data_IF_955907850023
#
_entry.id   IF_955907850023
#
_cell.length_a   1.000
_cell.length_b   1.000
_cell.length_c   1.000
_cell.angle_alpha   90.00
_cell.angle_beta   90.00
_cell.angle_gamma   90.00
#
_symmetry.space_group_name_H-M   'P 1'
#
loop_
_entity.id
_entity.type
_entity.pdbx_description
1 polymer ?
#
# COMPACT_ATOMS: atom_id res chain seq x y z
N UNK A 1 -11.45 9.94 33.62
CA UNK A 1 -11.66 9.04 32.58
C UNK A 1 -12.56 9.49 31.42
N UNK A 2 -12.47 11.19 30.81
CA UNK A 2 -12.62 11.65 30.29
C UNK A 2 -12.09 12.37 28.99
N UNK A 3 -10.61 12.24 28.92
CA UNK A 3 -9.51 12.14 28.19
C UNK A 3 -9.36 11.27 27.05
N UNK A 4 -9.78 10.17 27.57
CA UNK A 4 -9.48 8.41 26.18
C UNK A 4 -10.95 8.96 25.32
N UNK A 5 -12.09 9.22 25.82
CA UNK A 5 -13.22 9.56 25.21
C UNK A 5 -12.86 10.14 23.81
N UNK A 6 -11.95 11.59 24.58
CA UNK A 6 -12.02 12.78 23.23
C UNK A 6 -10.57 12.64 22.04
N UNK A 7 -9.32 12.19 22.74
CA UNK A 7 -8.67 10.78 22.05
C UNK A 7 -9.09 10.00 21.03
N UNK A 8 -10.07 9.07 21.56
CA UNK A 8 -10.48 8.22 20.68
C UNK A 8 -11.93 8.67 19.45
N UNK A 9 -12.34 9.84 19.92
CA UNK A 9 -13.45 10.99 19.01
C UNK A 9 -11.94 11.31 17.84
N UNK A 10 -11.11 11.86 18.03
CA UNK A 10 -9.92 12.67 17.37
C UNK A 10 -9.29 11.72 16.21
N UNK A 11 -9.06 10.42 17.08
CA UNK A 11 -8.61 9.59 15.66
C UNK A 11 -9.10 9.09 15.42
N UNK A 12 -10.69 8.14 15.60
CA UNK A 12 -11.96 8.08 14.60
C UNK A 12 -12.18 9.18 12.96
N UNK A 13 -11.86 10.56 13.39
CA UNK A 13 -12.57 12.11 12.85
C UNK A 13 -11.50 11.94 11.76
N UNK A 14 -9.95 11.43 12.34
CA UNK A 14 -9.25 11.71 11.89
C UNK A 14 -9.47 10.64 10.12
N UNK A 15 -9.52 9.49 10.63
CA UNK A 15 -9.20 8.25 10.12
C UNK A 15 -10.15 8.20 9.38
N UNK A 16 -11.93 8.93 9.53
CA UNK A 16 -12.43 8.88 8.71
C UNK A 16 -12.47 9.99 7.81
N UNK A 17 -11.74 11.17 7.75
CA UNK A 17 -11.25 12.17 6.78
C UNK A 17 -10.35 11.57 5.83
N UNK A 18 -9.24 11.05 6.43
CA UNK A 18 -8.38 10.25 5.41
C UNK A 18 -8.52 9.22 4.15
N UNK A 19 -9.66 8.45 5.12
CA UNK A 19 -9.91 7.23 4.34
C UNK A 19 -11.16 8.05 3.04
N UNK A 20 -11.84 9.23 3.30
CA UNK A 20 -12.38 9.78 2.29
C UNK A 20 -11.65 10.46 1.37
N UNK A 21 -10.39 10.90 1.79
CA UNK A 21 -9.43 11.63 0.74
C UNK A 21 -8.95 10.31 -0.25
N UNK A 22 -8.45 9.37 0.71
CA UNK A 22 -7.66 8.37 -0.31
C UNK A 22 -8.85 7.71 -1.25
N UNK A 23 -10.16 7.59 -1.00
CA UNK A 23 -11.18 7.37 -1.82
C UNK A 23 -11.61 8.26 -2.67
N UNK A 24 -11.37 9.21 -2.83
CA UNK A 24 -11.84 10.70 -3.81
C UNK A 24 -10.80 10.61 -4.55
N UNK A 25 -9.49 10.62 -4.29
CA UNK A 25 -7.87 10.18 -5.29
C UNK A 25 -8.45 9.25 -5.73
N UNK A 26 -8.52 8.21 -4.65
CA UNK A 26 -8.77 6.51 -6.00
C UNK A 26 -9.66 6.76 -7.26
N UNK A 27 -10.88 7.57 -6.89
CA UNK A 27 -12.22 7.49 -7.78
C UNK A 27 -11.23 8.58 -8.88
N UNK A 28 -10.96 9.65 -8.61
CA UNK A 28 -10.11 10.80 -9.66
C UNK A 28 -9.45 10.04 -10.73
N UNK A 29 -8.22 8.72 -9.74
CA UNK A 29 -7.30 8.39 -10.70
C UNK A 29 -7.87 7.30 -11.81
N UNK A 30 -9.19 6.43 -11.36
CA UNK A 30 -9.92 5.65 -12.33
C UNK A 30 -10.12 6.70 -12.68
N UNK A 31 -11.13 7.53 -12.99
CA UNK A 31 -11.80 8.45 -13.91
C UNK A 31 -10.60 8.94 -14.56
N UNK A 32 -9.25 9.32 -14.72
CA UNK A 32 -8.42 9.66 -14.99
C UNK A 32 -8.05 8.60 -16.41
N UNK A 33 -7.69 7.13 -16.09
CA UNK A 33 -7.66 6.22 -17.00
C UNK A 33 -8.40 5.87 -18.30
N UNK A 34 -9.40 6.51 -18.15
CA UNK A 34 -10.34 6.66 -19.47
C UNK A 34 -9.77 7.62 -20.07
N UNK A 35 -9.67 8.99 -19.85
CA UNK A 35 -9.08 10.23 -20.49
C UNK A 35 -7.65 9.60 -21.13
N UNK A 36 -6.81 9.39 -20.25
CA UNK A 36 -5.25 9.15 -20.48
C UNK A 36 -5.44 7.93 -21.28
N UNK A 37 -4.99 7.70 -22.52
CA UNK A 37 -4.77 6.67 -23.56
C UNK A 37 -3.72 6.58 -22.91
N UNK A 38 -2.92 5.28 -22.45
CA UNK A 38 -1.35 5.22 -22.10
C UNK A 38 -1.14 4.09 -23.23
N UNK A 39 -0.20 4.27 -24.16
CA UNK A 39 0.28 3.26 -24.93
C UNK A 39 1.04 2.70 -24.07
N UNK A 40 0.65 0.79 -23.79
CA UNK A 40 1.66 0.17 -22.89
C UNK A 40 2.32 -0.31 -23.86
N UNK A 41 3.82 -1.30 -23.91
CA UNK A 41 4.79 -1.35 -24.74
C UNK A 41 4.28 -2.83 -25.03
N UNK A 42 3.10 -3.48 -24.34
CA UNK A 42 2.52 -4.55 -24.51
C UNK A 42 1.14 -4.69 -24.20
N UNK A 43 0.34 -5.23 -24.97
CA UNK A 43 -0.95 -5.32 -25.29
C UNK A 43 -1.87 -5.91 -23.57
N UNK A 44 -1.20 -6.28 -22.85
CA UNK A 44 -1.27 -6.38 -21.82
C UNK A 44 -1.70 -5.21 -20.85
N UNK A 45 -0.86 -4.31 -21.53
CA UNK A 45 -0.61 -3.02 -20.70
C UNK A 45 -1.52 -2.26 -21.02
N UNK A 46 -2.08 -1.97 -22.12
CA UNK A 46 -3.26 -1.31 -22.35
C UNK A 46 -4.33 -1.21 -21.73
N UNK A 47 -4.39 -2.24 -21.20
CA UNK A 47 -5.86 -2.80 -20.09
C UNK A 47 -6.31 -1.48 -19.41
N UNK A 48 -7.53 -1.11 -19.23
CA UNK A 48 -7.92 -0.06 -17.76
C UNK A 48 -7.32 -0.69 -16.96
N UNK A 49 -7.00 0.14 -15.81
CA UNK A 49 -6.50 0.14 -14.39
C UNK A 49 -5.18 -0.68 -14.35
N UNK A 50 -4.59 -1.43 -15.58
CA UNK A 50 -3.68 -2.40 -15.69
C UNK A 50 -2.43 -1.89 -14.12
N UNK A 51 -1.63 -0.29 -14.52
CA UNK A 51 -1.09 0.25 -13.13
C UNK A 51 -1.25 -0.16 -11.91
N UNK A 52 -2.83 0.27 -11.96
CA UNK A 52 -3.22 -0.10 -10.08
C UNK A 52 -3.37 -1.25 -9.42
N UNK A 53 -4.05 -2.14 -10.84
CA UNK A 53 -3.59 -3.64 -10.54
C UNK A 53 -2.08 -4.63 -10.24
N UNK A 54 -1.11 -3.63 -11.23
CA UNK A 54 -0.19 -4.09 -11.01
C UNK A 54 0.72 -3.71 -9.83
N UNK A 55 0.33 -2.46 -9.45
CA UNK A 55 1.27 -1.76 -8.77
C UNK A 55 0.76 -2.34 -7.23
N UNK A 56 -0.50 -3.01 -7.30
CA UNK A 56 -0.68 -3.28 -5.81
C UNK A 56 -0.57 -4.85 -5.80
N UNK A 57 -0.15 -5.43 -6.66
CA UNK A 57 0.29 -6.81 -6.48
C UNK A 57 1.90 -6.87 -6.36
N UNK A 58 3.03 -6.16 -7.07
CA UNK A 58 4.02 -5.92 -6.88
C UNK A 58 4.61 -5.40 -5.23
N UNK A 59 3.47 -4.27 -4.77
CA UNK A 59 3.51 -4.56 -3.33
C UNK A 59 3.45 -5.54 -2.72
N UNK A 60 2.21 -6.01 -2.82
CA UNK A 60 2.40 -7.50 -2.06
C UNK A 60 3.60 -8.48 -2.34
N UNK A 61 3.75 -8.65 -3.46
CA UNK A 61 4.57 -9.43 -4.04
C UNK A 61 6.34 -8.75 -3.29
N UNK A 62 6.48 -7.22 -2.81
CA UNK A 62 7.80 -6.90 -2.32
C UNK A 62 7.49 -7.12 -0.85
N UNK A 63 6.55 -7.00 -0.02
CA UNK A 63 6.57 -7.45 0.67
C UNK A 63 6.45 -8.86 1.56
N UNK A 64 5.73 -9.47 0.80
CA UNK A 64 6.07 -11.10 1.08
C UNK A 64 7.37 -11.60 0.80
N UNK A 65 7.65 -11.17 -0.31
CA UNK A 65 9.08 -11.37 -0.51
C UNK A 65 10.18 -10.44 0.41
N UNK A 66 9.77 -9.63 1.17
CA UNK A 66 10.95 -9.68 2.21
C UNK A 66 10.63 -10.08 3.48
N UNK A 67 9.27 -10.99 3.64
CA UNK A 67 8.74 -11.55 4.68
C UNK A 67 10.02 -13.05 4.64
N UNK A 68 9.84 -13.56 3.22
CA UNK A 68 10.72 -14.79 2.93
C UNK A 68 12.06 -14.36 3.13
N UNK A 69 12.69 -12.76 3.00
CA UNK A 69 14.09 -12.76 2.72
C UNK A 69 14.54 -12.68 4.20
N UNK A 70 13.50 -11.98 5.22
CA UNK A 70 13.67 -12.43 6.42
C UNK A 70 14.15 -13.35 7.08
N UNK A 71 13.31 -14.53 6.18
CA UNK A 71 13.60 -16.17 6.70
C UNK A 71 15.12 -16.49 6.94
N UNK A 72 15.47 -16.11 5.15
CA UNK A 72 16.92 -16.61 5.16
C UNK A 72 18.06 -15.33 5.47
N UNK A 73 17.32 -14.58 5.56
CA UNK A 73 18.76 -13.22 6.21
C UNK A 73 19.01 -12.99 7.78
N UNK A 74 17.74 -13.51 8.13
CA UNK A 74 17.88 -13.20 9.92
C UNK A 74 18.91 -14.72 10.01
N UNK A 75 20.12 -13.95 11.16
CA UNK A 75 21.00 -14.32 11.70
C UNK A 75 20.78 -15.05 13.02
N UNK A 76 20.73 -15.95 13.95
CA UNK A 76 20.57 -16.19 15.10
C UNK A 76 21.10 -15.23 16.19
N UNK A 77 20.68 -15.43 17.24
CA UNK A 77 20.53 -13.42 18.39
C UNK A 77 21.96 -14.37 18.90
N UNK A 78 22.46 -15.03 18.91
CA UNK A 78 23.91 -15.70 19.08
C UNK A 78 24.84 -14.84 18.15
N UNK A 79 24.43 -14.25 17.45
CA UNK A 79 25.54 -14.35 15.49
C UNK A 79 26.65 -13.76 15.93
N UNK A 80 26.78 -12.78 16.87
CA UNK A 80 27.47 -11.37 17.09
C UNK A 80 28.16 -11.72 18.53
N UNK A 81 27.82 -12.35 19.33
CA UNK A 81 27.90 -13.03 21.01
C UNK A 81 29.31 -13.38 20.89
N UNK A 82 30.67 -12.72 20.57
CA UNK A 82 31.40 -13.33 20.84
C UNK A 82 31.97 -13.49 22.34
N UNK A 83 32.24 -14.00 22.46
CA UNK A 83 33.10 -14.93 23.76
C UNK A 83 34.54 -14.88 23.08
#
# INVERSE_FOLDING_TARGET
MSANSEEARKLKAMGQWATRVLLAIGAVLVVLEFIVHRHGEIALEDLPLFPAVYAFFVCIFIVVGGIWLRKIAMRPEDYYDDE
#
